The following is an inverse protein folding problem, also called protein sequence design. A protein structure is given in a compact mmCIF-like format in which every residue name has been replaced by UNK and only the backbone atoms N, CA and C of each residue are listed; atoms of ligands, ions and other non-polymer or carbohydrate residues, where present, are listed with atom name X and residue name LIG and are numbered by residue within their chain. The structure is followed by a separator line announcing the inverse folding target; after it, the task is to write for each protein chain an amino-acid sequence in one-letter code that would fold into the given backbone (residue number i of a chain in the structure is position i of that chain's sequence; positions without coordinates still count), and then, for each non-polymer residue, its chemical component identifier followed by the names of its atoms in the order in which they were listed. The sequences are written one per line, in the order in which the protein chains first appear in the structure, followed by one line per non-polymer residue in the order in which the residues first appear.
data_IF_254817423187
#
_entry.id   IF_254817423187
#
_cell.length_a   1.000
_cell.length_b   1.000
_cell.length_c   1.000
_cell.angle_alpha   90.00
_cell.angle_beta   90.00
_cell.angle_gamma   90.00
#
_symmetry.space_group_name_H-M   'P 1'
#
loop_
_entity.id
_entity.type
_entity.pdbx_description
1 polymer ?
#
# COMPACT_ATOMS: atom_id res chain seq x y z
N UNK A 1 0.10 12.47 4.57
CA UNK A 1 1.40 11.53 3.62
C UNK A 1 1.25 12.22 2.11
N UNK A 2 2.15 12.07 1.57
CA UNK A 2 1.92 12.84 0.00
C UNK A 2 2.19 10.97 -0.78
N UNK A 3 0.95 11.18 -1.24
CA UNK A 3 0.98 9.43 -2.50
C UNK A 3 1.71 9.60 -3.70
N UNK A 4 2.72 9.12 -4.33
CA UNK A 4 2.80 9.15 -5.36
C UNK A 4 3.16 7.99 -6.36
N UNK A 5 2.49 7.66 -7.43
CA UNK A 5 1.83 7.33 -8.13
C UNK A 5 0.67 6.69 -7.95
N UNK A 6 -0.16 7.27 -7.33
CA UNK A 6 -1.88 7.00 -7.05
C UNK A 6 -2.24 6.41 -8.48
N UNK A 7 -2.68 6.71 -9.91
CA UNK A 7 -2.49 6.16 -11.09
C UNK A 7 -2.37 4.45 -10.77
N UNK A 8 -1.26 4.21 -10.43
CA UNK A 8 -1.64 2.59 -10.26
C UNK A 8 -2.52 2.11 -9.58
N UNK A 9 -3.09 3.07 -8.42
CA UNK A 9 -4.18 1.94 -7.66
C UNK A 9 -5.47 2.32 -8.63
N UNK A 10 -5.49 3.72 -9.24
CA UNK A 10 -6.97 3.56 -10.09
C UNK A 10 -6.96 2.45 -11.48
N UNK A 11 -5.63 2.54 -12.03
CA UNK A 11 -5.76 1.24 -13.23
C UNK A 11 -5.79 0.09 -12.45
N UNK A 12 -5.35 -0.18 -11.39
CA UNK A 12 -5.40 -1.41 -10.78
C UNK A 12 -6.63 -1.80 -10.93
N UNK A 13 -7.64 -0.85 -9.71
CA UNK A 13 -9.41 -1.23 -9.58
C UNK A 13 -10.27 -1.14 -11.17
N UNK A 14 -9.57 -0.19 -11.96
CA UNK A 14 -10.48 -0.21 -12.88
C UNK A 14 -10.33 -1.70 -14.06
N UNK A 15 -9.69 -2.23 -13.87
CA UNK A 15 -9.46 -3.89 -14.85
C UNK A 15 -10.01 -4.51 -13.87
N UNK A 16 -10.60 -5.58 -15.13
CA UNK A 16 -11.94 -6.45 -14.98
C UNK A 16 -11.64 -7.89 -13.82
N UNK A 17 -12.42 -7.92 -12.97
CA UNK A 17 -12.03 -8.77 -11.86
C UNK A 17 -11.54 -7.80 -10.73
N UNK A 18 -11.27 -6.68 -10.37
CA UNK A 18 -10.38 -5.72 -9.45
C UNK A 18 -11.69 -5.22 -8.76
N UNK A 19 -12.47 -4.66 -9.35
CA UNK A 19 -13.46 -3.36 -8.91
C UNK A 19 -13.95 -3.42 -7.88
N UNK A 20 -13.32 -5.01 -7.12
CA UNK A 20 -14.16 -5.05 -5.72
C UNK A 20 -12.95 -4.24 -4.62
N UNK A 21 -11.63 -3.93 -4.92
CA UNK A 21 -10.59 -3.67 -4.70
C UNK A 21 -10.52 -1.71 -4.25
N UNK A 22 -11.81 -0.85 -5.47
CA UNK A 22 -11.76 0.41 -5.30
C UNK A 22 -12.16 1.04 -3.93
N UNK A 23 -13.33 0.61 -3.46
CA UNK A 23 -13.46 0.97 -1.83
C UNK A 23 -12.17 1.02 -0.95
N UNK A 24 -11.93 0.07 -0.94
CA UNK A 24 -10.87 -0.12 0.11
C UNK A 24 -9.29 0.59 -0.35
N UNK A 25 -8.92 0.87 -1.89
CA UNK A 25 -7.89 1.40 -1.97
C UNK A 25 -8.30 3.06 -1.82
N UNK A 26 -9.24 3.56 -2.30
CA UNK A 26 -9.94 5.30 -1.88
C UNK A 26 -9.74 5.12 -0.52
N UNK A 27 -10.13 4.57 0.45
CA UNK A 27 -9.82 4.25 1.84
C UNK A 27 -8.60 4.58 2.19
N UNK A 28 -7.85 3.33 1.88
CA UNK A 28 -6.72 3.44 1.76
C UNK A 28 -5.56 5.13 1.77
N UNK A 29 -5.73 5.05 0.62
CA UNK A 29 -5.56 6.44 0.02
C UNK A 29 -6.26 7.80 0.84
N UNK A 30 -6.81 8.08 1.08
CA UNK A 30 -7.87 9.01 2.23
C UNK A 30 -6.84 8.95 3.59
N UNK A 31 -7.01 7.87 3.83
CA UNK A 31 -6.26 7.23 5.18
C UNK A 31 -4.36 8.00 5.24
N UNK A 32 -3.92 7.43 4.07
CA UNK A 32 -2.65 7.59 4.06
C UNK A 32 -2.32 9.30 3.78
N UNK A 33 -3.08 10.23 3.31
CA UNK A 33 -2.94 11.30 2.83
C UNK A 33 -3.36 11.98 4.27
N UNK A 34 -3.92 12.05 5.19
CA UNK A 34 -3.96 12.16 6.52
C UNK A 34 -3.31 11.62 6.95
N UNK A 35 -2.44 10.81 7.00
CA UNK A 35 -1.71 9.83 7.94
C UNK A 35 -0.43 10.94 8.45
N UNK A 36 0.17 10.71 9.72
CA UNK A 36 0.98 11.63 9.82
C UNK A 36 2.61 10.68 10.34
N UNK A 37 2.69 9.19 9.81
CA UNK A 37 3.71 8.73 10.23
C UNK A 37 5.15 9.29 9.92
N UNK A 38 5.78 8.81 11.34
CA UNK A 38 7.03 9.27 11.72
C UNK A 38 8.09 8.29 11.56
N UNK A 39 7.58 7.16 11.61
CA UNK A 39 8.03 5.50 11.91
C UNK A 39 7.28 4.43 11.36
N UNK A 40 7.85 3.08 11.04
CA UNK A 40 7.29 2.21 10.62
C UNK A 40 6.12 1.78 12.38
N UNK A 41 6.62 2.11 13.33
CA UNK A 41 6.11 2.02 14.28
C UNK A 41 4.10 2.28 14.32
N UNK A 42 4.85 3.53 13.76
CA UNK A 42 2.88 4.91 13.80
C UNK A 42 2.27 4.07 12.35
N UNK A 43 2.78 3.30 11.64
CA UNK A 43 1.62 2.63 10.59
C UNK A 43 1.38 1.45 11.10
N UNK A 44 2.42 0.81 11.98
CA UNK A 44 1.81 -1.09 12.65
C UNK A 44 0.63 -0.23 13.17
N UNK A 45 1.07 1.02 14.17
CA UNK A 45 -0.71 1.60 15.37
C UNK A 45 -1.71 1.41 14.31
N UNK A 46 -1.66 1.94 13.34
CA UNK A 46 -2.89 2.29 12.61
C UNK A 46 -3.39 0.86 11.88
N UNK A 47 -2.37 0.41 11.16
CA UNK A 47 -3.04 -0.75 10.56
C UNK A 47 -1.93 -1.86 11.35
N UNK A 48 -2.46 -2.78 12.25
CA UNK A 48 -2.10 -4.24 12.71
C UNK A 48 -1.71 -4.65 12.04
N UNK A 49 -2.38 -5.39 10.82
CA UNK A 49 -2.17 -6.00 9.95
C UNK A 49 -1.30 -5.87 8.92
N UNK A 50 -1.11 -4.79 9.10
CA UNK A 50 0.57 -4.50 7.95
C UNK A 50 1.63 -4.83 8.20
N UNK A 51 2.56 -4.93 7.37
CA UNK A 51 3.80 -5.95 7.62
C UNK A 51 4.59 -5.20 6.75
N UNK A 52 5.59 -4.77 8.19
CA UNK A 52 7.29 -3.85 7.94
C UNK A 52 8.21 -4.98 7.30
N UNK A 53 8.78 -4.58 6.37
CA UNK A 53 10.04 -4.91 5.48
C UNK A 53 11.02 -4.03 5.77
N UNK A 54 12.04 -4.12 4.99
CA UNK A 54 13.40 -3.46 5.15
C UNK A 54 12.96 -2.73 4.13
N UNK A 55 14.16 -1.69 4.39
CA UNK A 55 14.18 -0.04 3.40
C UNK A 55 12.67 0.83 3.42
N UNK A 56 12.27 0.78 4.78
CA UNK A 56 11.32 1.39 5.12
C UNK A 56 9.90 0.71 4.01
N UNK A 57 10.03 -0.34 3.58
CA UNK A 57 8.59 -0.89 2.95
C UNK A 57 7.00 -1.33 3.70
N UNK A 58 6.57 -1.33 3.48
CA UNK A 58 5.30 -1.95 3.62
C UNK A 58 4.53 -2.22 3.19
N UNK A 59 3.62 -3.60 3.32
CA UNK A 59 2.54 -4.47 2.74
C UNK A 59 1.43 -3.90 3.27
N UNK A 60 0.01 -3.73 2.83
CA UNK A 60 -1.41 -3.23 3.42
C UNK A 60 -1.84 -4.75 2.76
N UNK A 61 -2.90 -4.95 3.16
CA UNK A 61 -4.23 -5.59 3.15
C UNK A 61 -4.84 -5.31 2.62
N UNK A 62 -5.57 -5.27 1.10
CA UNK A 62 -6.58 -4.81 0.85
C UNK A 62 -7.57 -5.66 0.33
N UNK A 63 -8.88 -4.99 0.65
CA UNK A 63 -10.37 -5.56 0.01
C UNK A 63 -10.53 -6.99 0.90
N UNK A 64 -10.41 -7.39 2.41
CA UNK A 64 -10.39 -8.44 2.91
C UNK A 64 -9.27 -9.17 2.77
N UNK A 65 -7.81 -8.79 2.47
CA UNK A 65 -6.78 -9.71 2.62
C UNK A 65 -7.06 -10.23 1.37
N UNK A 66 -7.46 -9.66 -0.04
CA UNK A 66 -7.22 -10.25 -1.49
C UNK A 66 -6.63 -9.94 -1.67
N UNK A 67 -5.69 -8.97 -1.90
CA UNK A 67 -4.86 -7.93 -2.75
C UNK A 67 -4.18 -7.68 -1.64
N UNK A 68 -2.26 -7.53 -2.35
CA UNK A 68 -1.27 -6.69 -1.81
C UNK A 68 -1.11 -5.54 -2.18
N UNK A 69 -0.87 -4.45 -1.40
CA UNK A 69 -0.21 -3.22 -1.86
C UNK A 69 0.99 -2.85 -1.10
N UNK A 70 1.62 -2.88 -2.06
CA UNK A 70 3.57 -2.60 -1.44
C UNK A 70 3.85 -1.54 -1.76
N UNK A 71 4.25 -0.69 -0.78
CA UNK A 71 4.43 1.02 -0.73
C UNK A 71 6.62 1.24 0.30
N UNK A 72 6.52 2.00 -0.89
CA UNK A 72 7.82 2.82 0.12
C UNK A 72 7.64 3.89 0.83
N UNK A 73 8.23 4.10 2.40
CA UNK A 73 8.05 5.04 2.77
C UNK A 73 9.16 6.40 3.55
N UNK A 74 9.26 7.51 2.81
CA UNK A 74 10.25 8.31 2.63
C UNK A 74 9.33 9.25 4.55
N UNK A 75 9.69 8.80 5.83
CA UNK A 75 9.39 9.39 6.92
C UNK A 75 9.66 10.87 7.04
N UNK A 76 10.83 11.31 6.87
CA UNK A 76 11.60 12.66 6.91
C UNK A 76 10.57 13.62 5.52
N UNK A 77 10.58 12.66 4.34
CA UNK A 77 9.98 13.76 3.58
C UNK A 77 8.16 13.54 3.14
N UNK A 78 7.51 13.04 4.48
CA UNK A 78 6.41 12.49 3.66
C UNK A 78 5.80 12.17 3.35
N UNK A 79 6.74 11.50 2.65
CA UNK A 79 5.99 11.00 1.26
C UNK A 79 6.11 9.03 1.34
N UNK A 80 5.08 8.39 0.13
CA UNK A 80 4.93 7.13 0.19
C UNK A 80 4.52 7.16 -1.35
N UNK A 81 5.57 6.00 -1.80
CA UNK A 81 5.84 5.69 -3.30
C UNK A 81 5.03 4.06 -3.07
N UNK A 82 3.82 4.35 -4.33
CA UNK A 82 3.08 2.78 -4.34
C UNK A 82 4.40 1.84 -5.35
N UNK A 83 4.66 1.00 -5.04
CA UNK A 83 5.61 0.08 -5.27
C UNK A 83 4.81 -1.26 -6.67
N UNK A 84 3.88 -1.86 -5.56
CA UNK A 84 2.92 -3.00 -6.25
C UNK A 84 1.67 -3.13 -5.69
N UNK A 85 0.71 -3.53 -6.23
CA UNK A 85 -0.63 -4.06 -6.20
C UNK A 85 -1.43 -5.07 -6.89
N UNK A 86 -1.42 -5.92 -6.58
CA UNK A 86 -1.67 -7.40 -6.90
C UNK A 86 -2.72 -8.46 -5.72
N UNK A 87 -2.53 -9.39 -6.73
CA UNK A 87 -3.13 -10.64 -5.55
C UNK A 87 -2.32 -11.22 -4.93
N UNK A 88 -2.60 -12.35 -4.56
CA UNK A 88 -1.50 -13.38 -3.49
C UNK A 88 -0.74 -13.93 -4.25
N UNK A 89 -1.32 -14.51 -5.40
CA UNK A 89 -0.42 -14.93 -6.08
C UNK A 89 0.36 -13.88 -7.05
N UNK A 90 0.29 -13.18 -7.27
CA UNK A 90 0.92 -12.31 -7.85
C UNK A 90 2.10 -11.71 -6.72
N UNK A 91 1.90 -11.41 -6.27
CA UNK A 91 2.85 -11.11 -4.60
C UNK A 91 3.90 -11.98 -3.99
N UNK A 92 3.52 -13.69 -4.46
CA UNK A 92 4.15 -14.79 -4.47
C UNK A 92 5.34 -14.84 -5.48
N UNK A 93 5.08 -13.61 -6.47
CA UNK A 93 5.79 -13.92 -7.82
C UNK A 93 6.63 -12.77 -7.61
N UNK A 94 6.92 -12.10 -6.89
CA UNK A 94 7.59 -10.56 -6.62
C UNK A 94 8.59 -10.54 -5.15
N UNK A 95 9.92 -10.21 -5.50
CA UNK A 95 10.68 -9.84 -4.18
C UNK A 95 10.30 -8.46 -4.04
N UNK A 96 9.13 -8.13 -2.51
CA UNK A 96 8.92 -6.94 -2.22
C UNK A 96 9.71 -6.33 -1.24
N UNK A 97 11.21 -6.66 -0.96
CA UNK A 97 12.00 -5.75 -0.46
C UNK A 97 12.72 -5.31 -1.68
N UNK A 98 12.79 -5.98 -3.00
CA UNK A 98 13.35 -5.24 -4.08
C UNK A 98 12.52 -4.18 -5.03
N UNK A 99 11.50 -4.17 -5.33
CA UNK A 99 10.79 -4.14 -6.46
C UNK A 99 10.06 -2.61 -6.46
#
# INVERSE_FOLDING_TARGET
MHVIKLKTLIEFYEQLGHRDAKGSLEAWYHEAKHGQWASPADVKDQYRSASILKDNRVVFNIAGNKYRLVVKINYGSKTVFVRFIGTHAEYDKIDAEVI
#
